data_IF_186886407119
#
_entry.id   IF_186886407119
#
_cell.length_a   1.000
_cell.length_b   1.000
_cell.length_c   1.000
_cell.angle_alpha   90.00
_cell.angle_beta   90.00
_cell.angle_gamma   90.00
#
_symmetry.space_group_name_H-M   'P 1'
#
loop_
_entity.id
_entity.type
_entity.pdbx_description
1 polymer ?
#
# COMPACT_ATOMS: atom_id res chain seq x y z
N UNK A 1 7.25 -14.50 14.63
CA UNK A 1 6.36 -13.33 15.59
C UNK A 1 5.63 -14.55 16.47
N UNK A 2 5.49 -13.56 17.99
CA UNK A 2 5.17 -14.26 19.28
C UNK A 2 3.23 -14.18 18.78
N UNK A 3 2.89 -15.85 18.48
CA UNK A 3 1.07 -15.43 18.79
C UNK A 3 0.55 -15.09 19.79
N UNK A 4 1.22 -15.62 20.99
CA UNK A 4 0.44 -14.81 22.50
C UNK A 4 -0.07 -13.15 22.86
N UNK A 5 0.87 -12.59 21.93
CA UNK A 5 0.70 -11.20 21.91
C UNK A 5 -0.32 -10.74 21.59
N UNK A 6 -0.79 -11.49 20.24
CA UNK A 6 -2.13 -11.09 19.61
C UNK A 6 -3.21 -10.96 20.83
N UNK A 7 -3.89 -11.43 21.56
CA UNK A 7 -4.40 -11.80 22.52
C UNK A 7 -4.54 -10.53 23.52
N UNK A 8 -3.92 -9.83 23.80
CA UNK A 8 -3.56 -8.55 24.60
C UNK A 8 -4.53 -7.46 23.88
N UNK A 9 -6.24 -7.43 24.12
CA UNK A 9 -6.51 -6.28 23.76
C UNK A 9 -6.02 -5.19 24.16
N UNK A 10 -5.66 -5.46 25.37
CA UNK A 10 -4.87 -3.61 25.70
C UNK A 10 -3.74 -3.34 25.41
N UNK A 11 -3.15 -3.88 24.26
CA UNK A 11 -1.70 -3.47 24.15
C UNK A 11 -2.07 -2.24 23.40
N UNK A 12 -1.40 -1.55 24.18
CA UNK A 12 -0.84 0.19 23.05
C UNK A 12 0.46 -0.09 22.63
N UNK A 13 1.66 -0.34 23.07
CA UNK A 13 2.83 -0.58 23.00
C UNK A 13 3.46 -1.98 22.67
N UNK A 14 3.84 -2.39 21.35
CA UNK A 14 4.86 -3.52 20.68
C UNK A 14 6.05 -3.18 20.41
N UNK A 15 6.99 -3.37 21.28
CA UNK A 15 8.27 -3.53 20.42
C UNK A 15 9.43 -5.10 20.36
N UNK A 16 9.32 -5.48 19.28
CA UNK A 16 9.92 -5.97 18.58
C UNK A 16 11.33 -6.06 17.89
N UNK A 17 11.95 -5.12 17.94
CA UNK A 17 12.70 -4.66 17.47
C UNK A 17 14.59 -5.78 17.43
N UNK A 18 15.29 -5.85 16.62
CA UNK A 18 16.21 -6.55 16.76
C UNK A 18 16.22 -8.39 16.77
N UNK A 19 15.04 -8.83 15.86
CA UNK A 19 14.52 -10.25 15.96
C UNK A 19 15.02 -10.93 14.59
N UNK A 20 14.72 -12.23 14.61
CA UNK A 20 15.04 -13.08 13.11
C UNK A 20 13.34 -12.90 12.35
N UNK A 21 12.26 -11.92 13.22
CA UNK A 21 10.99 -12.03 12.23
C UNK A 21 10.74 -12.17 10.71
N UNK A 22 10.23 -12.52 10.17
CA UNK A 22 10.06 -12.66 8.37
C UNK A 22 8.51 -12.16 8.17
N UNK A 23 7.76 -12.18 9.46
CA UNK A 23 6.07 -12.20 8.53
C UNK A 23 5.80 -11.63 9.98
N UNK A 24 4.83 -10.57 9.79
CA UNK A 24 3.45 -10.13 10.70
C UNK A 24 2.38 -10.72 10.72
N UNK A 25 1.60 -11.58 11.34
CA UNK A 25 0.35 -12.42 11.35
C UNK A 25 -0.78 -11.28 10.93
N UNK A 26 -1.77 -11.74 10.19
CA UNK A 26 -3.11 -11.10 9.47
C UNK A 26 -3.74 -10.53 10.85
N UNK A 27 -3.96 -11.86 12.29
CA UNK A 27 -4.48 -11.43 12.71
C UNK A 27 -3.89 -10.02 13.99
N UNK A 28 -2.68 -9.25 13.77
CA UNK A 28 -2.60 -8.14 14.18
C UNK A 28 -3.58 -7.11 14.31
N UNK A 29 -4.38 -7.30 13.42
CA UNK A 29 -5.52 -6.18 13.11
C UNK A 29 -6.66 -6.82 14.84
N UNK A 30 -6.36 -7.22 15.89
CA UNK A 30 -6.81 -7.68 17.06
C UNK A 30 -6.46 -6.73 17.72
N UNK A 31 -5.15 -6.36 17.65
CA UNK A 31 -4.63 -5.11 18.82
C UNK A 31 -5.23 -3.69 18.09
N UNK A 32 -6.48 -3.55 18.42
CA UNK A 32 -7.55 -2.57 18.30
C UNK A 32 -6.70 -0.98 19.39
N UNK A 33 -5.85 -1.50 20.10
CA UNK A 33 -5.49 -0.48 21.36
C UNK A 33 -4.03 0.08 20.90
N UNK A 34 -3.45 -0.66 19.78
CA UNK A 34 -2.48 -0.49 19.59
C UNK A 34 -2.09 1.25 19.14
N UNK A 35 -1.29 1.69 19.83
CA UNK A 35 -0.72 3.08 19.75
C UNK A 35 0.95 2.98 19.02
N UNK A 36 1.20 2.30 19.56
CA UNK A 36 3.01 2.54 18.86
C UNK A 36 3.26 0.72 18.53
N UNK A 37 3.91 0.59 17.31
CA UNK A 37 4.23 -0.67 16.91
C UNK A 37 5.88 -0.26 16.21
N UNK A 38 6.81 -0.80 16.87
CA UNK A 38 8.37 -1.04 16.38
C UNK A 38 9.09 -2.56 16.06
N UNK A 39 9.33 -2.78 14.74
CA UNK A 39 9.49 -4.14 14.41
C UNK A 39 10.51 -3.37 13.33
N UNK A 40 11.53 -2.30 13.92
CA UNK A 40 12.87 -2.60 12.99
C UNK A 40 14.07 -3.62 13.03
N UNK A 41 14.72 -3.64 12.25
CA UNK A 41 16.38 -4.89 12.19
C UNK A 41 15.56 -5.65 12.63
N UNK A 42 14.27 -6.29 11.60
CA UNK A 42 13.56 -7.75 11.18
C UNK A 42 13.98 -8.41 9.85
N UNK A 43 13.58 -8.80 9.92
CA UNK A 43 13.68 -10.07 7.97
C UNK A 43 12.27 -9.60 7.11
N UNK A 44 11.49 -8.39 7.39
CA UNK A 44 10.36 -8.34 6.79
C UNK A 44 10.59 -8.01 5.32
N UNK A 45 9.96 -8.89 4.80
CA UNK A 45 9.33 -8.28 3.31
C UNK A 45 8.41 -7.89 2.82
N UNK A 46 7.35 -8.12 3.75
CA UNK A 46 5.64 -7.61 3.32
C UNK A 46 5.03 -6.86 4.61
N UNK A 47 4.09 -6.28 4.52
CA UNK A 47 3.45 -5.46 5.71
C UNK A 47 1.74 -6.71 5.12
N UNK A 48 1.15 -7.14 6.37
CA UNK A 48 -0.11 -8.18 6.38
C UNK A 48 -0.77 -6.55 5.97
N UNK A 49 -2.32 -6.86 5.17
CA UNK A 49 -3.18 -5.99 5.32
C UNK A 49 -4.53 -6.11 6.80
N UNK A 50 -4.03 -6.53 7.86
CA UNK A 50 -4.10 -6.44 8.96
C UNK A 50 -3.83 -5.58 9.82
N UNK A 51 -2.69 -4.84 8.78
CA UNK A 51 -2.12 -4.00 10.20
C UNK A 51 -2.27 -2.38 9.75
N UNK A 52 -3.23 -2.46 8.40
CA UNK A 52 -3.70 -1.22 7.91
C UNK A 52 -5.45 -0.81 8.71
N UNK A 53 -5.76 -1.87 9.35
CA UNK A 53 -6.65 -2.20 9.77
C UNK A 53 -6.86 -1.76 11.90
N UNK A 54 -5.30 -1.30 11.94
CA UNK A 54 -5.17 -0.29 13.25
C UNK A 54 -5.51 1.14 13.14
N UNK A 55 -6.56 1.74 13.75
CA UNK A 55 -6.82 2.82 13.47
C UNK A 55 -6.37 3.53 14.55
N UNK A 56 -5.91 3.00 15.63
CA UNK A 56 -5.42 4.06 16.34
C UNK A 56 -3.62 4.28 16.32
N UNK A 57 -3.03 3.35 15.44
CA UNK A 57 -1.59 3.39 15.13
C UNK A 57 -1.15 4.74 14.73
N UNK A 58 -0.19 5.27 16.05
CA UNK A 58 0.32 7.14 15.36
C UNK A 58 1.55 6.41 15.46
N UNK A 59 2.23 5.71 15.72
CA UNK A 59 4.08 5.16 15.33
C UNK A 59 4.13 4.00 14.52
N UNK A 60 4.85 3.86 13.80
CA UNK A 60 5.13 2.55 12.77
C UNK A 60 6.70 2.48 12.30
N UNK A 61 7.83 1.97 13.43
CA UNK A 61 8.75 1.87 12.74
C UNK A 61 9.07 0.32 12.12
N UNK A 62 9.84 1.01 11.34
CA UNK A 62 9.90 -1.10 10.09
C UNK A 62 11.31 -0.93 9.77
N UNK A 63 11.82 0.11 10.20
CA UNK A 63 13.37 0.55 9.39
C UNK A 63 13.74 -0.77 9.54
N UNK A 64 14.97 -0.63 8.07
CA UNK A 64 15.82 -2.36 8.32
C UNK A 64 15.63 -3.48 8.33
N UNK A 65 14.58 -3.66 7.52
CA UNK A 65 13.51 -4.30 6.51
C UNK A 65 14.31 -4.68 5.69
N UNK A 66 13.55 -5.79 4.96
CA UNK A 66 13.68 -6.44 2.96
C UNK A 66 12.20 -5.87 2.58
N UNK A 67 11.49 -5.02 3.16
CA UNK A 67 10.54 -4.55 2.46
C UNK A 67 10.71 -4.27 1.12
N UNK A 68 10.23 -4.38 0.23
CA UNK A 68 9.78 -3.39 -1.67
C UNK A 68 9.13 -3.12 -2.07
N UNK A 69 8.03 -2.70 -1.36
CA UNK A 69 6.83 -1.93 -1.37
C UNK A 69 5.54 -2.31 -0.12
N UNK A 70 5.00 -1.05 -0.44
CA UNK A 70 3.66 -0.33 0.78
C UNK A 70 2.80 -0.31 -0.06
N UNK A 71 1.28 -1.04 0.99
CA UNK A 71 0.07 -1.09 -0.01
C UNK A 71 -0.66 0.31 -0.19
N UNK A 72 -1.35 0.86 -0.90
CA UNK A 72 -2.08 2.06 -0.88
C UNK A 72 -3.20 2.31 0.69
N UNK A 73 -3.33 0.43 0.81
CA UNK A 73 -4.08 1.06 2.17
C UNK A 73 -3.46 1.56 3.40
N UNK A 74 -2.24 2.27 3.65
CA UNK A 74 -1.62 2.38 4.39
C UNK A 74 -2.44 4.19 4.85
N UNK A 75 -3.01 4.49 3.65
CA UNK A 75 -4.02 5.49 3.88
C UNK A 75 -4.96 5.51 4.83
N UNK A 76 -5.06 4.55 5.60
CA UNK A 76 -6.36 3.80 6.44
C UNK A 76 -6.05 3.84 7.59
N UNK A 77 -4.44 4.29 7.99
CA UNK A 77 -4.23 4.66 9.51
C UNK A 77 -4.14 6.04 9.87
N UNK A 78 -5.36 6.67 10.00
CA UNK A 78 -5.48 8.23 9.94
C UNK A 78 -5.24 8.40 10.83
N UNK A 79 -4.76 8.19 12.13
CA UNK A 79 -3.97 8.63 12.87
C UNK A 79 -2.13 8.39 12.94
N UNK A 80 -1.76 8.26 12.05
CA UNK A 80 -0.19 7.71 11.62
C UNK A 80 0.83 9.28 11.81
N UNK A 81 1.43 9.60 12.68
CA UNK A 81 2.15 10.90 12.69
C UNK A 81 3.54 10.35 12.14
N UNK A 82 3.77 9.34 12.79
CA UNK A 82 5.84 8.85 12.65
C UNK A 82 5.84 7.45 11.96
N UNK A 83 6.28 7.29 10.98
CA UNK A 83 6.43 6.59 10.22
C UNK A 83 8.41 6.51 9.75
N UNK A 84 8.78 5.37 10.53
CA UNK A 84 10.17 5.27 9.89
C UNK A 84 10.10 3.81 8.78
N UNK A 85 10.76 4.11 7.82
CA UNK A 85 10.99 2.76 6.86
C UNK A 85 12.32 2.96 6.17
N UNK A 86 13.56 3.37 7.35
CA UNK A 86 14.56 3.51 6.69
C UNK A 86 15.54 2.13 6.57
N UNK A 87 16.28 2.13 5.74
CA UNK A 87 16.85 0.79 4.97
C UNK A 87 16.12 -0.39 4.56
N UNK A 88 14.91 0.13 4.13
CA UNK A 88 14.35 -0.95 3.46
C UNK A 88 14.35 -0.83 1.80
N UNK A 89 13.87 -1.30 1.05
CA UNK A 89 14.14 -2.06 -0.52
C UNK A 89 12.86 -1.26 -1.39
N UNK A 90 12.46 0.11 -1.01
CA UNK A 90 11.42 0.95 -1.81
C UNK A 90 11.76 1.80 -2.59
N UNK A 91 11.39 1.59 -3.62
CA UNK A 91 11.86 2.23 -4.80
C UNK A 91 11.02 3.48 -5.23
N UNK A 92 9.51 3.59 -4.66
CA UNK A 92 8.57 4.87 -4.55
C UNK A 92 7.79 4.36 -3.31
N UNK A 93 6.80 5.86 -2.82
CA UNK A 93 6.22 5.57 -1.76
C UNK A 93 4.76 5.27 -2.48
N UNK A 94 3.38 4.44 -1.33
CA UNK A 94 2.60 4.44 -2.16
C UNK A 94 1.87 6.05 -2.02
N UNK A 95 1.00 6.50 -2.77
CA UNK A 95 0.22 7.62 -2.85
C UNK A 95 -0.60 7.81 -1.61
N UNK A 96 -0.76 7.10 -0.98
CA UNK A 96 -1.81 6.91 0.00
C UNK A 96 -0.97 7.50 0.99
N UNK A 97 0.24 7.95 1.14
CA UNK A 97 1.00 8.62 2.11
C UNK A 97 0.92 10.02 2.48
N UNK A 98 0.17 10.64 1.16
CA UNK A 98 0.09 11.89 1.05
C UNK A 98 -1.40 12.47 2.09
N UNK A 99 -2.11 11.44 2.44
CA UNK A 99 -3.37 11.33 3.43
C UNK A 99 -3.46 11.00 4.34
N UNK A 100 -2.14 10.91 4.54
CA UNK A 100 -1.55 11.15 6.25
C UNK A 100 -1.55 12.21 7.27
N UNK A 101 -1.57 12.44 8.64
CA UNK A 101 -1.03 13.25 9.16
C UNK A 101 0.27 13.04 9.87
N UNK A 102 1.53 12.87 9.20
CA UNK A 102 2.41 12.43 9.18
C UNK A 102 3.22 14.35 9.68
N UNK A 103 4.00 13.53 10.51
CA UNK A 103 4.71 15.05 11.16
C UNK A 103 6.10 14.68 10.73
N UNK A 104 6.68 13.18 11.06
CA UNK A 104 7.78 12.64 10.59
C UNK A 104 7.74 11.34 10.47
N UNK A 105 8.74 11.75 8.79
CA UNK A 105 8.94 10.62 8.10
C UNK A 105 10.17 10.22 7.80
N UNK A 106 10.60 9.18 8.30
CA UNK A 106 12.32 8.67 7.71
C UNK A 106 12.47 7.73 6.88
N UNK A 107 12.62 8.24 5.85
CA UNK A 107 13.38 6.78 4.24
C UNK A 107 14.38 7.30 3.65
N UNK A 108 15.43 7.36 4.51
CA UNK A 108 17.01 7.26 4.49
C UNK A 108 16.92 5.48 4.46
N UNK A 109 18.37 5.84 2.92
CA UNK A 109 18.94 4.36 2.83
C UNK A 109 17.78 3.53 2.34
N UNK A 110 16.49 3.79 1.65
CA UNK A 110 15.43 3.32 0.96
C UNK A 110 16.30 3.82 -0.85
N UNK A 111 15.98 2.60 -1.33
CA UNK A 111 16.44 2.72 -2.81
C UNK A 111 15.71 3.79 -4.26
N UNK A 112 15.28 4.94 -3.52
CA UNK A 112 14.94 6.24 -4.36
C UNK A 112 15.51 6.50 -5.68
N UNK A 113 16.28 5.97 -6.09
CA UNK A 113 16.68 6.34 -7.15
C UNK A 113 16.39 6.25 -8.26
N UNK A 114 15.95 7.64 -9.05
CA UNK A 114 14.94 7.89 -10.54
C UNK A 114 15.39 6.74 -11.46
N UNK A 115 16.68 6.19 -11.25
CA UNK A 115 16.99 5.52 -12.47
C UNK A 115 16.05 4.12 -12.36
N UNK A 116 16.00 3.63 -11.02
CA UNK A 116 15.35 2.68 -10.25
C UNK A 116 13.56 2.98 -10.89
N UNK A 117 13.21 3.82 -10.72
CA UNK A 117 11.95 4.01 -11.33
C UNK A 117 11.18 3.55 -12.46
N UNK A 118 12.12 3.90 -13.72
CA UNK A 118 12.09 3.67 -15.07
C UNK A 118 11.50 2.65 -14.99
N UNK A 119 12.61 1.52 -14.39
CA UNK A 119 13.09 0.22 -14.50
C UNK A 119 11.40 -0.55 -14.27
N UNK A 120 11.15 0.11 -13.20
CA UNK A 120 9.50 -0.75 -12.18
C UNK A 120 8.36 -0.29 -13.18
N UNK A 121 8.10 1.04 -13.89
CA UNK A 121 6.86 1.33 -14.17
C UNK A 121 7.27 0.58 -15.63
N UNK A 122 8.08 0.15 -16.09
CA UNK A 122 7.87 -0.35 -17.40
C UNK A 122 7.15 -2.10 -17.59
N UNK A 123 7.27 -2.87 -16.09
CA UNK A 123 7.36 -3.94 -16.03
C UNK A 123 5.63 -4.70 -15.90
N UNK A 124 4.48 -3.90 -16.13
CA UNK A 124 3.52 -4.48 -15.87
C UNK A 124 2.59 -4.21 -16.80
N UNK A 125 2.29 -4.50 -18.17
CA UNK A 125 1.42 -4.55 -18.96
C UNK A 125 0.30 -4.81 -18.64
N UNK A 126 -1.27 -4.03 -18.70
CA UNK A 126 -2.71 -4.54 -18.73
C UNK A 126 -2.96 -6.45 -19.41
N UNK A 127 -3.89 -6.87 -18.45
CA UNK A 127 -4.33 -8.44 -18.81
C UNK A 127 -5.37 -7.46 -20.00
N UNK A 128 -5.92 -8.12 -21.00
CA UNK A 128 -7.12 -7.67 -21.71
C UNK A 128 -8.12 -8.29 -20.89
N UNK A 129 -8.31 -9.34 -20.10
CA UNK A 129 -9.34 -9.16 -19.02
C UNK A 129 -9.91 -8.08 -18.13
N UNK A 130 -8.64 -7.66 -17.79
CA UNK A 130 -9.49 -6.26 -16.76
C UNK A 130 -9.50 -5.06 -17.70
N UNK A 131 -9.21 -5.07 -18.71
CA UNK A 131 -9.55 -3.93 -19.50
C UNK A 131 -11.00 -4.52 -19.90
N UNK A 132 -11.47 -5.12 -20.51
CA UNK A 132 -12.39 -5.83 -20.64
C UNK A 132 -13.48 -5.40 -19.48
N UNK A 133 -12.99 -6.08 -18.17
CA UNK A 133 -13.84 -5.81 -16.81
C UNK A 133 -13.79 -4.55 -16.69
N UNK A 134 -13.22 -3.49 -16.99
CA UNK A 134 -13.42 -2.02 -16.92
C UNK A 134 -13.45 -1.44 -17.54
N UNK A 135 -14.25 -1.84 -19.06
CA UNK A 135 -15.08 -1.53 -19.95
C UNK A 135 -16.60 -2.04 -19.69
N UNK A 136 -17.11 -3.33 -19.15
CA UNK A 136 -18.11 -3.55 -18.85
C UNK A 136 -18.68 -3.08 -17.39
N UNK A 137 -17.62 -2.54 -16.38
CA UNK A 137 -18.06 -1.91 -15.57
C UNK A 137 -18.17 -0.62 -15.52
N UNK A 138 -17.87 -0.09 -16.76
CA UNK A 138 -18.25 1.65 -17.00
C UNK A 138 -19.07 1.76 -17.65
N UNK A 139 -19.53 1.31 -18.53
CA UNK A 139 -20.73 1.29 -19.42
C UNK A 139 -21.83 0.57 -18.58
N UNK A 140 -21.71 0.20 -17.07
CA UNK A 140 -23.23 -0.43 -16.78
C UNK A 140 -23.61 -1.64 -17.33
N UNK A 141 -22.95 -2.46 -18.28
CA UNK A 141 -23.42 -4.03 -18.85
C UNK A 141 -24.25 -4.71 -17.97
N UNK A 142 -23.47 -4.80 -16.31
CA UNK A 142 -24.04 -5.21 -15.45
C UNK A 142 -25.60 -5.30 -15.72
N UNK A 143 -26.31 -3.90 -15.56
CA UNK A 143 -28.17 -4.18 -15.88
C UNK A 143 -28.64 -4.59 -17.14
N UNK A 144 -27.93 -4.70 -17.99
CA UNK A 144 -28.33 -5.35 -18.79
C UNK A 144 -27.96 -7.23 -19.82
N UNK A 145 -26.97 -7.28 -18.94
CA UNK A 145 -26.87 -9.06 -19.06
C UNK A 145 -26.77 -9.73 -18.04
N UNK A 146 -28.21 -10.00 -17.67
CA UNK A 146 -28.75 -10.99 -16.22
C UNK A 146 -28.20 -12.02 -16.07
N UNK A 147 -27.60 -12.35 -17.47
CA UNK A 147 -26.73 -14.51 -17.33
C UNK A 147 -25.40 -13.92 -17.88
N UNK A 148 -24.58 -13.85 -16.23
CA UNK A 148 -23.42 -13.38 -16.49
C UNK A 148 -22.56 -14.70 -15.71
N UNK A 149 -21.72 -15.76 -16.64
CA UNK A 149 -21.06 -16.80 -15.58
C UNK A 149 -20.52 -15.81 -14.51
N UNK A 150 -20.30 -17.23 -13.57
CA UNK A 150 -19.54 -16.77 -12.25
C UNK A 150 -18.43 -16.32 -12.65
N UNK A 151 -17.88 -16.81 -13.31
CA UNK A 151 -15.87 -16.21 -13.85
C UNK A 151 -16.03 -15.15 -13.54
N UNK A 152 -16.75 -14.36 -14.07
CA UNK A 152 -16.86 -13.39 -14.90
C UNK A 152 -17.76 -12.26 -13.78
N UNK A 153 -18.57 -12.99 -12.91
CA UNK A 153 -18.60 -12.30 -11.48
C UNK A 153 -17.68 -11.95 -10.51
N UNK A 154 -16.80 -13.06 -10.25
CA UNK A 154 -15.60 -13.19 -9.49
C UNK A 154 -14.61 -12.24 -9.97
N UNK A 155 -14.58 -11.65 -11.52
CA UNK A 155 -13.54 -10.78 -11.44
C UNK A 155 -14.27 -9.40 -11.29
N UNK A 156 -15.48 -8.95 -11.98
CA UNK A 156 -15.95 -7.89 -11.53
C UNK A 156 -16.52 -7.21 -10.14
N UNK A 157 -16.09 -8.66 -9.52
CA UNK A 157 -16.36 -7.70 -7.91
C UNK A 157 -14.72 -7.69 -7.10
N UNK A 158 -13.83 -8.77 -7.78
CA UNK A 158 -12.59 -7.90 -7.42
C UNK A 158 -11.42 -6.98 -7.92
N UNK A 159 -12.12 -5.85 -7.41
CA UNK A 159 -11.87 -4.95 -7.93
C UNK A 159 -11.35 -3.65 -6.73
N UNK A 160 -10.12 -2.85 -6.84
CA UNK A 160 -9.76 -1.64 -6.41
C UNK A 160 -9.50 -0.45 -6.97
N UNK A 161 -10.04 0.36 -6.00
CA UNK A 161 -9.97 1.91 -6.64
C UNK A 161 -8.41 2.46 -7.14
N UNK A 162 -9.15 3.20 -8.35
CA UNK A 162 -7.49 4.08 -9.24
C UNK A 162 -7.54 4.89 -8.21
N UNK A 163 -6.11 4.95 -8.69
CA UNK A 163 -5.47 6.35 -7.75
C UNK A 163 -5.82 7.61 -8.65
N UNK A 164 -6.36 7.46 -9.66
CA UNK A 164 -5.63 8.56 -10.45
C UNK A 164 -7.50 9.15 -11.03
N UNK A 165 -8.63 8.14 -10.78
CA UNK A 165 -9.69 8.36 -11.62
C UNK A 165 -10.78 8.23 -10.29
N UNK A 166 -10.63 7.30 -8.97
CA UNK A 166 -11.35 6.82 -7.91
C UNK A 166 -12.13 6.24 -8.62
N UNK A 167 -11.95 5.91 -9.63
CA UNK A 167 -13.33 4.91 -10.40
C UNK A 167 -12.75 2.96 -10.12
N UNK A 168 -13.38 2.05 -10.40
CA UNK A 168 -12.83 0.52 -10.70
C UNK A 168 -11.58 0.72 -10.93
N UNK A 169 -10.62 -0.29 -10.98
CA UNK A 169 -9.53 -1.07 -11.42
C UNK A 169 -9.20 -2.47 -11.15
N UNK A 170 -9.44 -2.97 -12.25
CA UNK A 170 -9.01 -4.55 -12.37
C UNK A 170 -7.67 -4.84 -12.36
N UNK A 171 -7.25 -5.64 -11.86
CA UNK A 171 -6.04 -5.96 -11.77
C UNK A 171 -4.83 -5.47 -10.90
N UNK A 172 -3.77 -5.06 -11.47
CA UNK A 172 -2.75 -4.09 -11.11
C UNK A 172 -3.07 -2.78 -11.46
N UNK A 173 -3.51 -2.65 -12.53
CA UNK A 173 -3.54 -1.16 -13.67
C UNK A 173 -2.60 -1.13 -13.94
N UNK A 174 -1.92 0.41 -14.11
CA UNK A 174 -1.01 1.00 -14.71
C UNK A 174 -0.56 1.54 -13.69
N UNK A 175 1.28 1.24 -13.48
CA UNK A 175 1.64 2.48 -12.27
C UNK A 175 2.55 3.39 -12.80
N UNK A 176 2.66 4.48 -12.15
CA UNK A 176 3.56 5.53 -12.62
C UNK A 176 3.87 6.51 -11.45
N UNK A 177 4.99 6.86 -11.68
CA UNK A 177 5.85 7.21 -10.86
C UNK A 177 6.01 8.82 -10.58
N UNK A 178 5.11 9.47 -9.70
CA UNK A 178 5.48 11.08 -10.30
C UNK A 178 5.96 11.60 -8.35
N UNK A 179 6.72 12.66 -8.64
CA UNK A 179 7.65 13.48 -7.99
C UNK A 179 7.14 14.86 -7.21
N UNK A 180 6.82 14.52 -6.33
CA UNK A 180 6.54 15.87 -5.78
C UNK A 180 7.38 16.22 -4.92
N UNK A 181 7.24 17.85 -4.52
CA UNK A 181 8.32 18.42 -3.64
C UNK A 181 7.94 19.09 -2.27
N UNK A 182 8.70 19.05 -1.58
CA UNK A 182 8.48 19.79 -0.11
C UNK A 182 7.24 18.70 0.82
N UNK A 183 7.22 17.82 0.32
CA UNK A 183 6.25 16.83 1.00
C UNK A 183 7.14 16.49 2.67
N UNK A 184 6.18 16.70 3.54
CA UNK A 184 7.19 15.56 5.32
C UNK A 184 8.05 17.16 5.09
N UNK A 185 8.45 17.70 5.09
CA UNK A 185 9.60 18.61 4.82
C UNK A 185 10.62 18.31 4.50
N UNK A 186 10.83 17.16 3.38
CA UNK A 186 11.69 16.76 2.38
C UNK A 186 11.85 17.07 0.92
N UNK A 187 12.56 16.80 0.35
CA UNK A 187 12.72 17.45 -0.80
C UNK A 187 12.43 16.99 -2.15
N UNK A 188 12.59 16.34 -3.05
CA UNK A 188 12.10 15.28 -4.26
C UNK A 188 11.79 13.90 -3.91
N UNK A 189 10.48 13.75 -3.55
CA UNK A 189 9.87 12.48 -3.44
C UNK A 189 9.04 11.61 -4.44
N UNK A 190 9.45 10.45 -4.92
CA UNK A 190 8.24 9.86 -5.63
C UNK A 190 7.36 9.21 -4.72
N UNK A 191 6.12 8.79 -6.03
CA UNK A 191 5.07 8.49 -5.20
C UNK A 191 4.62 7.21 -6.83
N UNK A 192 4.37 6.48 -6.00
CA UNK A 192 3.48 5.47 -7.04
C UNK A 192 1.69 5.26 -7.14
N UNK A 193 1.52 5.91 -8.38
CA UNK A 193 0.32 5.50 -8.73
C UNK A 193 -0.17 4.58 -9.29
N UNK A 194 -1.52 4.46 -9.30
CA UNK A 194 -1.83 2.84 -10.06
C UNK A 194 -3.36 3.43 -11.16
N UNK A 195 -3.16 3.47 -12.07
CA UNK A 195 -4.76 4.34 -12.91
C UNK A 195 -5.27 2.80 -13.48
N UNK A 196 -6.32 2.86 -13.97
CA UNK A 196 -7.19 1.95 -14.32
C UNK A 196 -6.93 1.39 -15.68
N UNK A 197 -6.52 2.25 -16.47
CA UNK A 197 -6.49 2.39 -18.38
C UNK A 197 -5.40 3.53 -18.96
N UNK A 198 -4.41 3.01 -19.44
CA UNK A 198 -4.10 4.12 -20.65
C UNK A 198 -4.76 5.40 -20.34
N UNK A 199 -5.80 5.61 -21.04
CA UNK A 199 -6.51 6.77 -20.86
C UNK A 199 -6.56 7.72 -19.60
N UNK A 200 -6.77 6.83 -18.59
CA UNK A 200 -7.21 7.73 -16.99
C UNK A 200 -5.50 7.83 -16.74
N UNK A 201 -4.33 7.38 -17.38
CA UNK A 201 -3.00 7.60 -16.95
C UNK A 201 -3.02 8.68 -17.72
N UNK A 202 -3.17 9.08 -18.89
CA UNK A 202 -3.00 10.18 -19.75
C UNK A 202 -3.73 11.58 -19.29
N UNK A 203 -4.75 11.15 -18.37
CA UNK A 203 -5.46 12.20 -18.25
C UNK A 203 -5.13 12.92 -16.96
N UNK A 204 -4.16 11.89 -15.50
CA UNK A 204 -3.95 12.23 -14.75
C UNK A 204 -2.37 13.25 -14.87
#
# INVERSE_FOLDING_TARGET
FPPQVLNIKTLQVLVLRNNPIKEIPNDISRLKTLKKFIISFNLLSELPPGLFLLDNLQHLDIAYNDISFIHNDIKKLRQLEILNIEGNQLSALPSGLLNLPLKYLRIENSFIHPLLWNEQNQNQPQKLIHLAALCFSRNNLRERYTDISEDIKKILDNCTACDCCSGPRYGRGLCLVQVYRNVFRFGRLPFYFHACSSSCRRAF
#
